data_IF_940503027587
#
_entry.id   IF_940503027587
#
_cell.length_a   1.000
_cell.length_b   1.000
_cell.length_c   1.000
_cell.angle_alpha   90.00
_cell.angle_beta   90.00
_cell.angle_gamma   90.00
#
_symmetry.space_group_name_H-M   'P 1'
#
loop_
_entity.id
_entity.type
_entity.pdbx_description
1 polymer ?
#
# COMPACT_ATOMS: atom_id res chain seq x y z
N UNK A 1 20.27 -1.20 -13.37
CA UNK A 1 19.64 -1.31 -14.54
C UNK A 1 18.99 -2.42 -15.02
N UNK A 2 19.85 -3.16 -15.32
CA UNK A 2 19.46 -4.62 -15.51
C UNK A 2 18.60 -5.14 -15.42
N UNK A 3 18.72 -5.51 -13.70
CA UNK A 3 18.41 -6.57 -12.65
C UNK A 3 16.85 -6.00 -12.51
N UNK A 4 16.39 -4.26 -12.84
CA UNK A 4 15.23 -3.56 -12.99
C UNK A 4 14.23 -3.75 -14.03
N UNK A 5 15.14 -4.06 -15.42
CA UNK A 5 14.50 -4.73 -16.29
C UNK A 5 14.01 -6.04 -16.68
N UNK A 6 14.73 -6.59 -15.68
CA UNK A 6 14.13 -8.24 -16.07
C UNK A 6 13.54 -8.36 -14.52
N UNK A 7 13.29 -7.55 -13.47
CA UNK A 7 12.04 -7.40 -12.62
C UNK A 7 10.46 -7.23 -13.24
N UNK A 8 10.71 -6.38 -14.05
CA UNK A 8 9.54 -5.60 -15.02
C UNK A 8 9.77 -6.96 -15.87
N UNK A 9 10.31 -7.50 -16.78
CA UNK A 9 9.75 -8.56 -17.65
C UNK A 9 9.18 -9.83 -16.81
N UNK A 10 9.92 -10.14 -16.13
CA UNK A 10 9.80 -11.70 -15.59
C UNK A 10 8.72 -11.40 -14.45
N UNK A 11 8.52 -10.03 -14.17
CA UNK A 11 7.68 -9.91 -12.83
C UNK A 11 8.31 -10.51 -11.02
N UNK A 12 8.95 -11.81 -11.41
CA UNK A 12 9.66 -11.97 -10.02
C UNK A 12 11.13 -12.55 -10.83
N UNK A 13 12.05 -12.03 -9.61
CA UNK A 13 13.67 -12.35 -9.70
C UNK A 13 13.91 -13.21 -8.39
N UNK A 14 15.10 -14.22 -8.47
CA UNK A 14 15.86 -14.61 -7.40
C UNK A 14 17.40 -13.85 -7.51
N UNK A 15 17.59 -13.60 -6.18
CA UNK A 15 19.04 -12.82 -6.43
C UNK A 15 19.21 -12.70 -5.06
N UNK A 16 20.38 -12.13 -4.13
CA UNK A 16 20.82 -11.78 -2.95
C UNK A 16 20.18 -10.81 -2.19
N UNK A 17 19.95 -11.18 -1.09
CA UNK A 17 18.80 -10.06 -0.03
C UNK A 17 19.79 -8.68 -0.43
N UNK A 18 20.78 -8.54 -0.46
CA UNK A 18 21.52 -7.43 -0.83
C UNK A 18 21.23 -6.60 -2.17
N UNK A 19 21.02 -7.10 -3.07
CA UNK A 19 20.67 -7.06 -4.36
C UNK A 19 19.62 -6.34 -3.93
N UNK A 20 18.19 -7.41 -3.74
CA UNK A 20 17.06 -7.12 -3.97
C UNK A 20 16.25 -5.70 -3.08
N UNK A 21 17.20 -5.74 -1.80
CA UNK A 21 16.98 -4.13 -0.95
C UNK A 21 17.63 -3.26 -1.87
N UNK A 22 18.54 -3.48 -2.68
CA UNK A 22 18.85 -2.31 -3.45
C UNK A 22 17.78 -1.69 -4.49
N UNK A 23 17.91 -2.98 -5.22
CA UNK A 23 16.40 -2.58 -6.11
C UNK A 23 15.47 -2.42 -5.81
N UNK A 24 14.88 -2.75 -4.62
CA UNK A 24 13.48 -2.23 -4.07
C UNK A 24 13.47 -0.58 -4.38
N UNK A 25 14.76 0.01 -3.59
CA UNK A 25 14.66 1.54 -3.64
C UNK A 25 14.50 1.89 -5.11
N UNK A 26 15.65 1.30 -5.72
CA UNK A 26 15.60 1.87 -7.22
C UNK A 26 14.63 2.03 -7.71
N UNK A 27 13.65 0.61 -7.92
CA UNK A 27 12.30 0.35 -8.80
C UNK A 27 11.32 1.16 -8.54
N UNK A 28 11.10 0.96 -7.57
CA UNK A 28 9.63 1.84 -6.50
C UNK A 28 9.24 3.12 -6.79
N UNK A 29 10.41 4.67 -7.23
CA UNK A 29 10.21 5.69 -8.14
C UNK A 29 10.00 5.47 -8.93
N UNK A 30 10.36 4.20 -10.10
CA UNK A 30 10.03 4.23 -11.44
C UNK A 30 8.69 3.70 -11.39
N UNK A 31 8.20 2.80 -10.57
CA UNK A 31 6.43 2.78 -10.88
C UNK A 31 5.78 3.35 -10.30
N UNK A 32 6.06 4.37 -9.32
CA UNK A 32 5.33 5.84 -8.79
C UNK A 32 5.20 6.80 -9.69
N UNK A 33 6.41 6.98 -10.86
CA UNK A 33 6.58 7.70 -12.26
C UNK A 33 5.83 7.47 -13.04
N UNK A 34 5.35 5.66 -13.27
CA UNK A 34 4.53 5.31 -14.60
C UNK A 34 3.04 5.42 -14.23
N UNK A 35 2.83 5.88 -13.12
CA UNK A 35 1.15 5.84 -12.96
C UNK A 35 0.57 7.07 -13.52
N UNK A 36 1.78 7.80 -13.92
CA UNK A 36 0.98 9.28 -14.49
C UNK A 36 1.84 9.08 -15.97
N UNK A 37 0.85 8.79 -16.68
CA UNK A 37 1.67 8.09 -18.64
C UNK A 37 1.37 9.41 -19.11
N UNK A 38 2.42 10.36 -19.03
CA UNK A 38 2.58 11.72 -19.71
C UNK A 38 4.38 11.07 -20.56
N UNK A 39 4.46 11.54 -21.75
CA UNK A 39 5.63 11.62 -22.52
C UNK A 39 6.62 12.26 -21.37
N UNK A 40 6.43 12.93 -20.50
CA UNK A 40 7.59 13.28 -19.85
C UNK A 40 8.23 12.27 -18.64
N UNK A 41 7.44 11.49 -18.24
CA UNK A 41 7.37 10.56 -17.80
C UNK A 41 8.16 9.41 -18.01
N UNK A 42 7.85 9.05 -19.30
CA UNK A 42 8.38 7.81 -20.20
C UNK A 42 9.73 8.30 -20.28
N UNK A 43 9.77 9.71 -21.04
CA UNK A 43 11.49 9.77 -20.64
C UNK A 43 12.14 10.13 -19.51
N UNK A 44 11.87 10.35 -18.52
CA UNK A 44 12.00 10.24 -17.40
C UNK A 44 12.55 8.50 -17.13
N UNK A 45 11.57 7.57 -16.69
CA UNK A 45 11.76 6.18 -16.92
C UNK A 45 12.89 5.62 -18.07
N UNK A 46 13.00 6.04 -19.06
CA UNK A 46 13.49 5.62 -19.97
C UNK A 46 15.22 6.01 -19.52
N UNK A 47 15.22 7.01 -19.27
CA UNK A 47 16.71 7.93 -19.11
C UNK A 47 17.24 6.16 -17.78
N UNK A 48 16.29 6.16 -17.09
CA UNK A 48 17.46 5.22 -15.79
C UNK A 48 16.90 3.57 -16.67
N UNK A 49 16.01 3.17 -17.14
CA UNK A 49 15.89 1.51 -17.38
C UNK A 49 16.67 1.64 -19.05
N UNK A 50 16.78 2.41 -19.33
CA UNK A 50 17.45 2.13 -21.38
C UNK A 50 17.01 1.02 -22.25
N UNK A 51 16.04 1.00 -21.48
CA UNK A 51 15.47 -0.27 -22.38
C UNK A 51 13.77 -0.26 -22.58
N UNK A 52 13.78 -0.45 -23.99
CA UNK A 52 12.10 0.48 -24.81
C UNK A 52 11.34 -0.87 -24.40
N UNK A 53 11.61 -2.06 -24.28
CA UNK A 53 10.58 -2.70 -24.08
C UNK A 53 10.28 -3.27 -22.65
N UNK A 54 10.97 -2.88 -21.48
CA UNK A 54 11.03 -3.33 -20.35
C UNK A 54 10.18 -1.52 -20.00
N UNK A 55 9.96 -0.02 -20.36
CA UNK A 55 9.36 1.18 -20.50
C UNK A 55 7.81 0.59 -20.66
N UNK A 56 8.17 0.21 -22.06
CA UNK A 56 6.60 -0.20 -22.68
C UNK A 56 6.18 -1.36 -21.67
N UNK A 57 6.56 -2.34 -21.00
CA UNK A 57 5.81 -3.23 -20.13
C UNK A 57 5.52 -2.52 -19.19
N UNK A 58 6.08 -1.48 -18.39
CA UNK A 58 5.84 -1.01 -17.04
C UNK A 58 4.53 -0.27 -17.09
N UNK A 59 4.62 0.63 -18.50
CA UNK A 59 3.27 1.53 -19.00
C UNK A 59 2.67 0.72 -19.39
N UNK A 60 2.32 -0.13 -19.88
CA UNK A 60 1.29 -0.94 -20.65
C UNK A 60 0.31 -2.40 -19.25
N UNK A 61 1.45 -2.62 -18.70
CA UNK A 61 1.16 -3.89 -17.70
C UNK A 61 1.50 -3.39 -15.97
N UNK A 62 1.89 -2.85 -15.56
CA UNK A 62 2.30 -2.88 -14.17
C UNK A 62 1.42 -1.75 -13.91
N UNK A 63 1.69 -0.59 -14.30
CA UNK A 63 0.94 0.65 -14.48
C UNK A 63 -0.25 0.76 -13.56
N UNK A 64 -1.92 0.11 -14.68
CA UNK A 64 -2.35 -0.15 -14.71
C UNK A 64 -3.17 -1.13 -13.21
N UNK A 65 -2.21 -1.90 -13.18
CA UNK A 65 -2.32 -3.13 -11.69
C UNK A 65 -2.08 -2.33 -10.87
N UNK A 66 -1.43 -1.44 -10.64
CA UNK A 66 -0.59 -0.87 -9.20
C UNK A 66 -1.13 0.83 -9.10
N UNK A 67 -1.85 1.08 -9.74
CA UNK A 67 -2.70 2.15 -9.97
C UNK A 67 -3.48 2.57 -9.06
N UNK A 68 -4.32 1.99 -8.13
CA UNK A 68 -4.69 1.81 -6.78
C UNK A 68 -3.87 1.43 -5.37
N UNK A 69 -2.66 1.22 -5.53
CA UNK A 69 -1.88 0.72 -4.89
C UNK A 69 -0.75 2.49 -4.44
N UNK A 70 -0.90 2.90 -3.08
CA UNK A 70 -0.20 3.80 -2.54
C UNK A 70 0.70 3.84 -2.60
N UNK A 71 2.12 2.32 -2.33
CA UNK A 71 3.45 2.58 -2.44
C UNK A 71 3.53 1.26 -2.19
N UNK A 72 4.58 0.55 -2.12
CA UNK A 72 5.00 -0.85 -1.64
C UNK A 72 4.83 -1.51 -2.44
N UNK A 73 5.15 -1.19 -4.11
CA UNK A 73 5.00 -2.57 -4.90
C UNK A 73 5.18 -3.60 -4.95
N UNK A 74 6.65 -3.54 -4.49
CA UNK A 74 7.76 -4.78 -4.26
C UNK A 74 7.56 -5.39 -3.71
N UNK A 75 7.69 -7.28 -2.77
CA UNK A 75 7.93 -7.77 -1.79
C UNK A 75 9.38 -8.74 -2.15
N UNK A 76 9.63 -8.42 -1.06
CA UNK A 76 11.27 -9.46 -0.68
C UNK A 76 10.80 -10.73 0.00
N UNK A 77 11.22 -11.85 -0.48
CA UNK A 77 10.89 -13.08 0.42
C UNK A 77 12.57 -13.72 0.33
N UNK A 78 12.85 -14.58 1.50
CA UNK A 78 14.39 -14.38 1.93
C UNK A 78 13.81 -17.01 1.71
N UNK A 79 14.86 -16.21 0.71
CA UNK A 79 14.78 -18.11 0.31
C UNK A 79 16.10 -18.97 0.98
N UNK A 80 16.62 -18.04 2.04
CA UNK A 80 17.59 -18.94 2.42
C UNK A 80 19.23 -18.72 1.72
N UNK A 81 20.33 -19.41 2.17
CA UNK A 81 21.32 -19.27 2.09
C UNK A 81 21.91 -19.84 0.46
N UNK A 82 22.75 -19.78 0.14
CA UNK A 82 23.50 -20.09 -1.33
C UNK A 82 24.50 -21.23 -0.80
N UNK A 83 24.82 -22.53 -1.35
CA UNK A 83 25.08 -23.05 -0.92
C UNK A 83 27.09 -22.71 -1.78
N UNK A 84 28.17 -22.86 -0.86
CA UNK A 84 29.15 -22.38 -1.52
C UNK A 84 30.07 -20.93 -0.69
N UNK A 85 29.37 -20.12 -0.63
CA UNK A 85 29.20 -18.41 -0.37
C UNK A 85 28.47 -18.12 1.14
N UNK A 86 27.85 -19.32 1.66
CA UNK A 86 26.38 -18.86 2.44
C UNK A 86 25.92 -17.18 2.23
N UNK A 87 25.78 -16.86 0.81
CA UNK A 87 24.74 -15.66 1.07
C UNK A 87 23.28 -15.96 1.00
N UNK A 88 22.77 -15.24 1.87
CA UNK A 88 21.52 -14.67 2.01
C UNK A 88 20.73 -14.54 0.36
N UNK A 89 20.00 -15.46 -0.01
CA UNK A 89 19.11 -15.18 -0.67
C UNK A 89 18.12 -15.04 -0.72
N UNK A 90 17.16 -13.95 -1.32
CA UNK A 90 16.11 -13.68 -1.46
C UNK A 90 15.13 -13.69 -3.39
N UNK A 91 13.93 -13.79 -3.16
CA UNK A 91 13.04 -13.59 -4.29
C UNK A 91 12.57 -12.05 -4.26
N UNK A 92 12.76 -11.18 -5.00
CA UNK A 92 12.18 -10.24 -5.38
C UNK A 92 10.76 -10.23 -6.46
N UNK A 93 10.06 -9.77 -6.33
CA UNK A 93 8.22 -10.45 -6.92
C UNK A 93 7.49 -8.46 -6.83
N UNK A 94 6.81 -8.45 -7.87
CA UNK A 94 5.79 -7.34 -7.75
C UNK A 94 4.42 -7.87 -7.22
N UNK A 95 4.08 -7.11 -6.39
CA UNK A 95 3.46 -7.86 -5.39
C UNK A 95 1.60 -8.18 -6.10
N UNK A 96 1.04 -7.22 -6.94
CA UNK A 96 -0.09 -7.04 -7.62
C UNK A 96 -0.11 -8.80 -9.12
N UNK A 97 1.07 -8.97 -8.96
CA UNK A 97 1.56 -10.00 -10.11
C UNK A 97 1.33 -11.73 -9.42
N UNK A 98 1.51 -11.47 -8.11
CA UNK A 98 1.37 -12.92 -7.38
C UNK A 98 -0.40 -13.14 -6.86
N UNK A 99 -0.86 -14.41 -7.22
CA UNK A 99 -1.92 -14.57 -6.97
C UNK A 99 -1.79 -15.60 -5.84
N UNK A 100 -0.73 -16.28 -5.58
CA UNK A 100 -0.40 -17.41 -4.29
C UNK A 100 -0.73 -16.70 -3.24
N UNK A 101 -0.11 -15.49 -2.95
CA UNK A 101 0.32 -14.29 -1.79
C UNK A 101 -0.73 -13.08 -2.30
N UNK A 102 -1.71 -13.10 -2.19
CA UNK A 102 -2.62 -12.14 -2.20
C UNK A 102 -3.48 -12.27 -0.53
N UNK A 103 -2.88 -11.21 0.33
CA UNK A 103 -3.62 -11.20 1.17
C UNK A 103 -4.94 -11.17 1.48
N UNK A 104 -6.02 -12.24 1.31
CA UNK A 104 -7.08 -12.18 2.04
C UNK A 104 -8.39 -11.28 1.19
N UNK A 105 -8.10 -10.77 0.18
CA UNK A 105 -8.81 -9.25 -0.16
C UNK A 105 -10.17 -10.26 -1.43
N UNK A 106 -9.42 -11.05 -1.99
CA UNK A 106 -10.15 -12.03 -2.97
C UNK A 106 -10.73 -12.73 -2.87
N UNK A 107 -11.26 -13.32 -1.69
CA UNK A 107 -11.57 -14.45 -1.16
C UNK A 107 -12.90 -14.37 -0.14
N UNK A 108 -13.74 -13.20 -0.20
CA UNK A 108 -14.55 -12.88 0.88
C UNK A 108 -15.74 -12.43 -0.28
N UNK A 109 -15.89 -13.02 -1.25
CA UNK A 109 -17.44 -13.21 -2.50
C UNK A 109 -17.53 -14.52 -2.25
N UNK A 110 -18.50 -15.44 -1.22
CA UNK A 110 -19.30 -16.70 -1.12
C UNK A 110 -18.80 -17.15 0.04
N UNK A 111 -19.16 -17.29 0.80
CA UNK A 111 -19.45 -17.68 2.16
C UNK A 111 -20.86 -17.28 2.71
N UNK A 112 -21.72 -17.47 2.39
CA UNK A 112 -23.18 -17.41 2.87
C UNK A 112 -22.94 -17.50 4.40
N UNK A 113 -23.95 -16.91 5.21
CA UNK A 113 -23.53 -17.31 6.87
C UNK A 113 -24.45 -17.89 7.63
N UNK A 114 -23.66 -19.05 7.49
CA UNK A 114 -24.31 -20.00 8.20
C UNK A 114 -24.63 -19.85 9.54
N UNK A 115 -26.48 -19.49 9.54
CA UNK A 115 -26.65 -19.11 10.95
C UNK A 115 -26.36 -20.48 11.62
N UNK A 116 -25.65 -19.59 12.94
CA UNK A 116 -25.50 -20.61 13.89
C UNK A 116 -26.55 -20.89 15.22
N UNK A 117 -27.33 -21.28 15.22
CA UNK A 117 -28.37 -21.88 15.96
C UNK A 117 -28.12 -21.97 16.78
N UNK A 118 -28.07 -21.01 18.04
CA UNK A 118 -28.15 -21.89 19.12
C UNK A 118 -29.42 -22.78 19.92
N UNK A 119 -28.48 -23.72 20.14
CA UNK A 119 -29.51 -24.47 21.15
C UNK A 119 -28.86 -24.28 22.60
N UNK A 120 -30.92 -23.98 22.74
CA UNK A 120 -31.12 -23.82 24.30
C UNK A 120 -31.37 -24.99 24.72
N UNK A 121 -30.54 -25.21 25.74
CA UNK A 121 -30.60 -25.80 27.16
C UNK A 121 -31.47 -25.33 27.90
N UNK A 122 -32.86 -25.53 27.68
CA UNK A 122 -33.14 -25.20 29.16
C UNK A 122 -32.91 -25.97 30.55
N UNK A 123 -32.64 -25.37 31.53
CA UNK A 123 -32.48 -26.44 32.66
C UNK A 123 -33.20 -25.19 33.83
N UNK A 124 -34.21 -26.28 34.17
CA UNK A 124 -35.77 -25.67 35.42
C UNK A 124 -34.57 -25.75 36.55
N UNK A 125 -34.82 -24.49 37.11
CA UNK A 125 -34.62 -24.99 38.92
C UNK A 125 -35.41 -23.46 39.54
N UNK A 126 -36.59 -23.82 40.26
CA UNK A 126 -37.49 -22.86 41.31
C UNK A 126 -36.54 -22.23 42.27
N UNK A 127 -37.20 -21.01 42.78
CA UNK A 127 -36.76 -20.90 44.08
C UNK A 127 -36.69 -19.40 44.85
N UNK A 128 -37.31 -18.43 45.03
CA UNK A 128 -37.34 -17.64 45.95
C UNK A 128 -37.10 -16.51 45.97
N UNK A 129 -37.73 -15.17 45.72
CA UNK A 129 -37.79 -13.97 46.74
C UNK A 129 -37.15 -13.21 47.27
N UNK A 130 -36.86 -11.93 46.93
CA UNK A 130 -36.52 -10.87 47.77
C UNK A 130 -35.93 -10.29 47.23
N UNK A 131 -36.75 -8.27 47.29
CA UNK A 131 -36.05 -6.79 47.88
C UNK A 131 -35.57 -6.17 47.30
N UNK A 132 -35.90 -5.12 46.28
CA UNK A 132 -35.94 -3.84 46.72
C UNK A 132 -34.58 -3.04 46.20
N UNK A 133 -35.19 -1.64 45.30
CA UNK A 133 -34.40 -0.87 45.47
C UNK A 133 -33.38 -0.33 44.55
N UNK A 134 -33.67 0.30 43.23
CA UNK A 134 -33.79 2.15 43.49
C UNK A 134 -31.81 2.27 42.96
N UNK A 135 -31.35 2.09 41.70
CA UNK A 135 -31.08 3.58 41.38
C UNK A 135 -30.20 3.61 39.93
N UNK A 136 -30.55 4.62 39.13
CA UNK A 136 -30.18 5.13 37.76
C UNK A 136 -29.20 5.48 37.94
N UNK A 137 -27.87 5.50 36.69
CA UNK A 137 -26.84 6.64 36.66
C UNK A 137 -26.86 7.27 35.44
N UNK A 138 -27.08 8.74 35.69
CA UNK A 138 -27.68 9.91 34.81
C UNK A 138 -26.87 9.49 33.44
N UNK A 139 -27.63 10.19 32.28
CA UNK A 139 -27.16 10.15 30.99
C UNK A 139 -26.19 11.30 31.03
N UNK A 140 -24.89 11.49 30.71
CA UNK A 140 -23.77 12.27 30.26
C UNK A 140 -24.24 12.89 29.17
N UNK A 141 -24.05 14.21 28.73
CA UNK A 141 -24.27 14.98 27.56
C UNK A 141 -23.37 14.80 26.43
N UNK A 142 -23.46 15.42 25.23
CA UNK A 142 -22.88 15.58 23.99
C UNK A 142 -21.87 16.92 24.52
N UNK A 143 -20.89 16.88 24.43
CA UNK A 143 -19.76 17.55 24.13
C UNK A 143 -19.62 18.51 23.01
N UNK A 144 -20.13 19.99 22.79
CA UNK A 144 -20.31 21.06 21.82
C UNK A 144 -18.73 20.52 21.37
N UNK A 145 -18.72 20.81 19.72
CA UNK A 145 -17.50 20.94 18.95
C UNK A 145 -17.83 22.99 18.81
N UNK A 146 -16.32 22.94 18.78
CA UNK A 146 -15.79 24.48 18.63
C UNK A 146 -15.31 25.08 17.37
N UNK A 147 -16.22 26.11 16.14
CA UNK A 147 -16.00 26.24 15.11
C UNK A 147 -14.78 26.87 15.53
N UNK A 148 -13.58 26.91 14.38
CA UNK A 148 -12.79 28.10 14.48
C UNK A 148 -13.25 28.97 13.52
N UNK A 149 -12.42 30.35 13.96
CA UNK A 149 -12.97 31.65 13.69
C UNK A 149 -11.84 32.00 12.32
N UNK A 150 -12.43 32.48 11.14
CA UNK A 150 -11.69 32.98 10.48
C UNK A 150 -11.25 34.23 10.75
N UNK A 151 -9.65 34.51 10.62
CA UNK A 151 -8.90 35.79 10.67
C UNK A 151 -8.16 35.95 9.65
N UNK A 152 -8.68 36.87 8.69
CA UNK A 152 -7.25 37.13 7.59
C UNK A 152 -6.45 37.86 8.20
N UNK A 153 -4.89 37.76 7.04
CA UNK A 153 -3.93 38.83 7.10
C UNK A 153 -2.99 38.76 5.98
N UNK A 154 -3.47 39.43 4.67
CA UNK A 154 -2.62 40.21 2.91
C UNK A 154 -1.28 40.32 3.79
N UNK A 155 -0.49 39.51 2.97
CA UNK A 155 0.94 39.95 2.91
C UNK A 155 1.48 40.31 1.72
N UNK A 156 1.80 41.19 0.86
CA UNK A 156 1.89 42.03 -0.03
C UNK A 156 3.10 41.32 -0.90
N UNK A 157 2.86 41.22 -2.11
CA UNK A 157 3.91 40.64 -3.33
C UNK A 157 5.09 41.94 -3.44
N UNK A 158 6.05 41.17 -3.34
CA UNK A 158 7.28 42.01 -3.64
C UNK A 158 7.52 41.99 -5.31
N UNK A 159 7.45 43.19 -5.91
CA UNK A 159 7.52 43.53 -7.32
C UNK A 159 9.41 43.44 -7.24
N UNK A 160 9.57 42.64 -8.15
CA UNK A 160 11.17 42.05 -8.30
C UNK A 160 11.37 43.26 -10.05
N UNK A 161 12.21 44.34 -9.75
CA UNK A 161 12.91 45.16 -10.48
C UNK A 161 13.78 44.34 -11.64
N UNK A 162 13.58 44.71 -12.81
CA UNK A 162 14.14 44.38 -13.94
C UNK A 162 15.12 45.48 -14.18
N UNK A 163 16.35 45.32 -13.93
CA UNK A 163 17.67 45.93 -14.12
C UNK A 163 18.19 45.38 -15.76
N UNK A 164 17.61 46.42 -16.86
CA UNK A 164 18.37 46.75 -18.01
C UNK A 164 19.47 47.62 -17.83
N UNK A 165 20.45 47.45 -18.69
CA UNK A 165 21.81 48.00 -19.06
C UNK A 165 23.27 47.17 -18.46
N UNK A 166 24.19 47.08 -19.34
CA UNK A 166 24.72 47.36 -20.87
C UNK A 166 25.51 47.16 -21.15
#
# INVERSE_FOLDING_TARGET
MNMACSLIEHKRINTTLAKAKALRVYVEPLITKSKTDSTHSRRTVFSYLKNKEAVTELFREIAPKVASRPGGYVRIIRTGFRPGDNAETAMIELVDFNTLYTNGTAAATEAAPKKRTRRSSAKKAEGAEGGDAAEAPKARAPRKKAEPKAEGEEKPKATRKKKSEE
#
